data_IF_876299302905
#
_entry.id   IF_876299302905
#
_cell.length_a   1.000
_cell.length_b   1.000
_cell.length_c   1.000
_cell.angle_alpha   90.00
_cell.angle_beta   90.00
_cell.angle_gamma   90.00
#
_symmetry.space_group_name_H-M   'P 1'
#
loop_
_entity.id
_entity.type
_entity.pdbx_description
1 polymer ?
#
# COMPACT_ATOMS: atom_id res chain seq x y z
N UNK A 1 12.60 1.50 2.85
CA UNK A 1 12.26 2.23 2.76
C UNK A 1 10.97 1.54 1.24
N UNK A 2 10.14 0.80 1.69
CA UNK A 2 9.90 -0.04 1.00
C UNK A 2 8.25 0.51 0.87
N UNK A 3 7.75 1.78 1.41
CA UNK A 3 6.53 2.60 1.19
C UNK A 3 7.41 4.13 0.40
N UNK A 4 7.41 3.98 -0.31
CA UNK A 4 7.86 5.89 -0.95
C UNK A 4 6.45 6.03 -1.69
N UNK A 5 6.24 7.09 -1.31
CA UNK A 5 5.04 7.86 -1.73
C UNK A 5 5.99 8.87 -3.16
N UNK A 6 6.74 8.13 -3.81
CA UNK A 6 7.32 9.39 -4.60
C UNK A 6 7.01 8.74 -6.38
N UNK A 7 7.54 9.97 -6.91
CA UNK A 7 6.64 9.78 -8.45
C UNK A 7 7.28 8.42 -9.43
N UNK A 8 8.50 7.69 -8.75
CA UNK A 8 9.23 6.31 -9.31
C UNK A 8 8.08 5.52 -8.84
N UNK A 9 6.98 5.59 -7.96
CA UNK A 9 6.40 4.54 -7.36
C UNK A 9 4.75 4.48 -7.58
N UNK A 10 4.47 5.88 -7.79
CA UNK A 10 2.95 6.20 -7.45
C UNK A 10 3.11 7.16 -8.81
N UNK A 11 2.74 6.81 -10.04
CA UNK A 11 2.27 7.53 -11.03
C UNK A 11 0.93 8.49 -11.81
N UNK A 12 -0.18 7.91 -10.74
CA UNK A 12 -1.79 8.07 -10.78
C UNK A 12 -2.65 8.29 -9.51
N UNK A 13 -3.42 8.65 -9.43
CA UNK A 13 -4.34 8.42 -8.42
C UNK A 13 -4.72 6.45 -8.26
N UNK A 14 -4.63 6.65 -9.46
CA UNK A 14 -5.11 5.25 -9.23
C UNK A 14 -4.00 4.11 -8.82
N UNK A 15 -2.85 4.03 -8.66
CA UNK A 15 -1.39 3.75 -8.07
C UNK A 15 -1.86 4.32 -6.32
N UNK A 16 -2.52 5.44 -5.81
CA UNK A 16 -2.46 5.85 -4.39
C UNK A 16 -3.54 4.47 -3.90
N UNK A 17 -4.85 4.57 -4.80
CA UNK A 17 -5.63 3.59 -4.56
C UNK A 17 -5.49 2.26 -4.32
N UNK A 18 -4.46 1.91 -5.15
CA UNK A 18 -3.89 0.23 -5.12
C UNK A 18 -3.02 0.66 -3.90
N UNK A 19 -2.04 1.35 -3.49
CA UNK A 19 -1.55 1.39 -2.18
C UNK A 19 -2.25 0.95 -1.16
N UNK A 20 -3.09 2.41 -0.79
CA UNK A 20 -3.91 2.32 0.14
C UNK A 20 -5.05 1.04 0.07
N UNK A 21 -5.32 0.40 -0.96
CA UNK A 21 -6.50 -0.76 -0.64
C UNK A 21 -5.36 -1.70 0.03
N UNK A 22 -3.73 -1.98 -0.42
CA UNK A 22 -3.18 -3.04 0.41
C UNK A 22 -2.55 -2.62 1.77
N UNK A 23 -2.42 -1.65 1.58
CA UNK A 23 -2.29 -1.01 3.63
C UNK A 23 -3.26 -1.49 4.17
N UNK A 24 -4.66 -1.32 3.87
CA UNK A 24 -6.02 -1.96 4.73
C UNK A 24 -5.88 -3.07 4.44
N UNK A 25 -5.58 -4.25 3.48
CA UNK A 25 -5.92 -5.48 2.73
C UNK A 25 -5.08 -6.08 4.06
N UNK A 26 -3.73 -5.71 4.53
CA UNK A 26 -2.80 -6.51 5.37
C UNK A 26 -2.51 -6.28 6.87
N UNK A 27 -3.55 -4.86 7.45
CA UNK A 27 -3.18 -4.40 8.51
C UNK A 27 -4.72 -4.63 9.07
N UNK A 28 -5.28 -5.26 8.90
CA UNK A 28 -6.73 -5.44 9.25
C UNK A 28 -6.64 -6.48 10.91
N UNK A 29 -7.11 -5.97 12.14
CA UNK A 29 -7.09 -6.69 13.35
C UNK A 29 -7.64 -8.21 13.12
N UNK A 30 -7.19 -9.56 13.75
CA UNK A 30 -8.10 -10.70 14.01
C UNK A 30 -9.14 -10.67 14.18
N UNK A 31 -10.30 -11.13 13.58
CA UNK A 31 -12.01 -11.03 13.72
C UNK A 31 -12.52 -9.76 12.83
N UNK A 32 -11.81 -8.89 11.96
CA UNK A 32 -12.88 -8.37 11.16
C UNK A 32 -13.19 -9.11 10.23
N UNK A 33 -14.41 -8.88 9.98
CA UNK A 33 -15.13 -9.20 8.93
C UNK A 33 -14.41 -8.84 8.00
N UNK A 34 -14.45 -9.81 6.33
CA UNK A 34 -14.46 -9.00 5.24
C UNK A 34 -15.34 -8.27 4.24
N UNK A 35 -16.21 -7.71 5.21
CA UNK A 35 -17.47 -6.84 4.98
C UNK A 35 -16.96 -5.67 4.86
N UNK A 36 -16.72 -4.82 3.52
CA UNK A 36 -16.75 -3.65 3.09
C UNK A 36 -17.55 -2.59 4.20
N UNK A 37 -17.03 -2.50 5.70
CA UNK A 37 -17.77 -2.05 6.81
C UNK A 37 -17.62 -0.50 6.25
N UNK A 38 -18.59 0.69 6.78
CA UNK A 38 -18.39 1.83 6.89
C UNK A 38 -17.16 2.95 6.67
N UNK A 39 -16.21 2.39 8.43
CA UNK A 39 -14.80 2.16 8.88
C UNK A 39 -14.42 2.24 7.96
N UNK A 40 -14.15 1.07 7.24
CA UNK A 40 -13.14 0.29 6.19
C UNK A 40 -12.85 1.57 4.86
N UNK A 41 -14.26 1.76 4.51
CA UNK A 41 -14.48 3.14 3.69
C UNK A 41 -13.91 4.69 3.91
N UNK A 42 -14.40 4.67 5.15
CA UNK A 42 -13.74 6.33 5.75
C UNK A 42 -12.47 6.20 5.62
N UNK A 43 -11.45 5.24 6.28
CA UNK A 43 -10.40 4.87 6.31
C UNK A 43 -9.65 5.08 5.35
N UNK A 44 -9.87 4.73 3.99
CA UNK A 44 -9.60 4.49 2.58
C UNK A 44 -10.00 6.26 2.38
N UNK A 45 -10.68 6.53 2.21
CA UNK A 45 -11.37 8.13 1.92
C UNK A 45 -10.32 9.30 2.68
N UNK A 46 -9.35 8.52 3.65
CA UNK A 46 -8.78 9.81 4.90
C UNK A 46 -6.78 9.63 4.12
N UNK A 47 -6.89 7.87 3.88
CA UNK A 47 -5.24 7.61 3.78
C UNK A 47 -5.35 8.13 1.89
N UNK A 48 -6.27 7.76 0.91
CA UNK A 48 -6.28 8.50 -0.26
C UNK A 48 -6.12 9.65 -0.39
N UNK A 49 -6.40 10.79 0.98
CA UNK A 49 -6.43 12.24 0.92
C UNK A 49 -5.34 12.45 0.98
N UNK A 50 -4.85 12.00 2.42
CA UNK A 50 -3.15 12.36 3.13
C UNK A 50 -2.47 11.88 2.02
N UNK A 51 -1.93 10.54 0.99
CA UNK A 51 -1.35 10.47 0.43
C UNK A 51 -1.19 11.05 -0.77
N UNK A 52 -2.12 11.34 -1.55
CA UNK A 52 -2.57 12.38 -2.28
C UNK A 52 -1.80 13.45 -2.13
N UNK A 53 -2.19 14.51 -0.77
CA UNK A 53 -1.64 15.71 -0.91
C UNK A 53 0.11 15.46 -0.50
N UNK A 54 0.16 14.60 0.00
CA UNK A 54 2.17 13.89 -0.17
C UNK A 54 2.22 14.03 -1.36
N UNK A 55 1.57 13.42 -2.42
CA UNK A 55 1.82 12.83 -3.56
C UNK A 55 2.36 13.99 -4.57
N UNK A 56 1.59 15.06 -4.16
CA UNK A 56 1.13 16.14 -5.70
C UNK A 56 1.84 17.23 -4.64
N UNK A 57 1.77 17.85 -3.59
CA UNK A 57 2.34 18.62 -2.96
C UNK A 57 3.42 18.93 -1.70
N UNK A 58 3.88 18.05 -0.94
CA UNK A 58 5.09 18.00 -0.51
C UNK A 58 6.59 17.49 -1.34
N UNK A 59 7.70 18.19 -1.18
CA UNK A 59 8.41 18.08 -1.15
C UNK A 59 9.06 16.52 -1.27
N UNK A 60 10.46 15.91 -2.22
CA UNK A 60 10.97 14.62 -2.37
C UNK A 60 10.99 13.85 -1.24
N UNK A 61 11.61 14.62 -0.71
CA UNK A 61 12.39 14.69 0.65
C UNK A 61 10.94 14.03 1.83
N UNK A 62 9.99 14.39 1.93
CA UNK A 62 8.80 14.41 2.69
C UNK A 62 7.79 13.02 1.85
N UNK A 63 7.93 12.70 0.72
CA UNK A 63 7.34 11.61 0.47
C UNK A 63 7.43 10.64 0.15
N UNK A 64 6.99 10.14 1.99
CA UNK A 64 7.54 8.62 2.55
C UNK A 64 6.19 8.54 3.56
N UNK A 65 6.43 7.95 4.62
CA UNK A 65 5.23 6.93 4.82
C UNK A 65 5.46 7.56 6.63
N UNK A 66 6.48 8.75 6.61
CA UNK A 66 6.43 9.05 8.00
C UNK A 66 6.25 10.36 7.70
N UNK A 67 6.09 11.02 6.86
CA UNK A 67 5.39 12.33 6.77
C UNK A 67 3.54 12.21 6.68
N UNK A 68 3.45 10.96 6.44
CA UNK A 68 1.86 10.27 6.62
C UNK A 68 1.41 10.22 8.33
N UNK A 69 2.66 9.55 8.82
CA UNK A 69 2.51 9.19 10.28
C UNK A 69 2.31 10.78 10.79
N UNK A 70 2.99 11.49 10.77
CA UNK A 70 3.00 12.65 11.26
C UNK A 70 1.97 13.91 10.82
N UNK A 71 1.29 13.75 9.59
CA UNK A 71 0.35 14.03 9.29
C UNK A 71 -1.09 13.57 10.09
N UNK A 72 -1.24 12.19 10.06
CA UNK A 72 -2.19 11.21 11.30
C UNK A 72 -2.07 11.51 12.60
N UNK A 73 -0.75 11.84 13.12
CA UNK A 73 -0.52 12.82 14.43
C UNK A 73 -0.82 14.07 15.00
N UNK A 74 -0.90 15.02 13.42
CA UNK A 74 -1.09 16.35 13.58
C UNK A 74 -2.64 16.19 13.49
N UNK A 75 -3.37 15.44 12.65
CA UNK A 75 -4.89 15.11 12.98
C UNK A 75 -5.41 15.20 14.07
N UNK A 76 -6.65 15.88 14.72
CA UNK A 76 -7.22 16.05 15.61
C UNK A 76 -8.70 16.41 15.28
N UNK A 77 -9.69 15.67 16.08
CA UNK A 77 -11.02 15.91 15.71
C UNK A 77 -11.69 16.09 17.21
N UNK A 78 -12.70 17.53 17.60
CA UNK A 78 -13.06 17.69 18.73
C UNK A 78 -14.62 17.52 18.60
N UNK A 79 -14.86 16.35 20.00
CA UNK A 79 -16.18 16.20 19.92
C UNK A 79 -17.44 17.39 20.30
N UNK A 80 -16.65 18.02 21.00
CA UNK A 80 -17.38 19.64 21.78
C UNK A 80 -17.10 20.65 20.85
N UNK A 81 -16.51 20.99 19.69
CA UNK A 81 -15.71 21.99 19.16
C UNK A 81 -16.20 21.31 17.47
N UNK A 82 -17.22 21.80 16.61
CA UNK A 82 -17.53 21.50 15.47
C UNK A 82 -16.91 22.40 14.65
N UNK A 83 -16.14 23.57 15.03
CA UNK A 83 -15.52 24.64 14.10
C UNK A 83 -14.07 24.14 14.69
N UNK A 84 -13.13 23.36 15.16
CA UNK A 84 -12.29 23.29 15.62
C UNK A 84 -11.46 22.79 14.27
N UNK A 85 -10.55 23.53 14.14
CA UNK A 85 -9.55 23.16 12.61
C UNK A 85 -8.13 22.54 13.49
N UNK A 86 -7.84 21.32 12.76
CA UNK A 86 -6.27 20.78 13.57
C UNK A 86 -5.67 21.35 12.04
N UNK A 87 -4.03 20.99 12.36
CA UNK A 87 -3.13 21.79 11.64
C UNK A 87 -3.56 21.08 9.79
N UNK A 88 -3.46 19.87 9.84
CA UNK A 88 -4.38 19.13 8.07
C UNK A 88 -5.74 19.78 8.07
N UNK A 89 -6.15 20.07 8.36
CA UNK A 89 -7.57 20.79 8.46
C UNK A 89 -6.96 22.16 7.42
N UNK A 90 -6.01 22.73 8.03
CA UNK A 90 -5.90 23.71 7.31
C UNK A 90 -4.93 23.73 6.21
N UNK A 91 -4.04 22.60 6.07
CA UNK A 91 -2.87 22.42 4.91
C UNK A 91 -4.38 22.04 4.05
N UNK A 92 -5.50 21.24 3.68
CA UNK A 92 -6.59 21.13 2.63
C UNK A 92 -7.38 22.25 2.70
N UNK A 93 -7.85 23.02 3.60
CA UNK A 93 -8.43 24.69 3.18
C UNK A 93 -7.45 25.26 2.34
N UNK A 94 -6.04 25.41 2.21
CA UNK A 94 -5.36 25.91 1.86
C UNK A 94 -5.24 25.74 0.17
N UNK A 95 -5.04 24.81 0.45
CA UNK A 95 -5.28 23.30 -1.18
C UNK A 95 -6.56 23.21 -2.32
N UNK A 96 -7.63 23.68 -1.04
CA UNK A 96 -9.32 23.75 -1.99
C UNK A 96 -9.35 25.35 -2.46
N UNK A 97 -8.52 26.33 -1.73
CA UNK A 97 -9.17 28.08 -2.16
C UNK A 97 -8.42 28.07 -3.26
N UNK A 98 -7.03 26.95 -3.37
CA UNK A 98 -5.94 27.21 -4.80
C UNK A 98 -6.56 26.33 -5.79
N UNK A 99 -6.91 24.88 -5.36
CA UNK A 99 -7.63 24.25 -6.32
C UNK A 99 -8.46 22.78 -5.96
N UNK A 100 -9.70 23.55 -5.70
CA UNK A 100 -11.03 22.94 -5.49
C UNK A 100 -11.42 21.34 -6.27
N UNK A 101 -11.31 21.46 -7.45
CA UNK A 101 -10.90 20.05 -7.84
C UNK A 101 -9.69 18.89 -7.49
N UNK A 102 -8.89 19.38 -7.03
CA UNK A 102 -7.82 18.65 -6.26
C UNK A 102 -8.05 17.09 -6.21
N UNK A 103 -7.29 16.28 -6.47
CA UNK A 103 -7.76 14.76 -5.71
C UNK A 103 -7.62 14.45 -4.57
N UNK A 104 -6.54 14.99 -3.82
CA UNK A 104 -6.87 15.23 -2.13
C UNK A 104 -7.96 15.92 -1.68
N UNK A 105 -7.87 16.91 -2.21
CA UNK A 105 -8.77 17.67 -1.73
C UNK A 105 -10.74 17.06 -1.69
N UNK A 106 -10.85 16.36 -2.88
CA UNK A 106 -11.94 15.49 -3.26
C UNK A 106 -12.13 14.46 -2.12
N UNK A 107 -10.91 13.41 -1.93
CA UNK A 107 -10.82 12.71 -0.42
C UNK A 107 -10.82 13.32 0.33
N UNK A 108 -10.96 14.09 1.25
CA UNK A 108 -10.77 15.04 2.44
C UNK A 108 -12.09 15.16 2.63
N UNK A 109 -13.06 15.85 1.64
CA UNK A 109 -14.50 16.19 2.02
C UNK A 109 -14.95 15.15 1.99
N UNK A 110 -15.26 14.70 1.34
CA UNK A 110 -15.58 13.29 1.70
C UNK A 110 -15.73 12.29 2.97
N UNK A 111 -14.31 12.49 3.27
CA UNK A 111 -13.84 11.71 4.34
C UNK A 111 -14.64 13.11 5.99
N UNK A 112 -14.48 14.03 5.77
CA UNK A 112 -15.10 15.48 6.73
C UNK A 112 -16.30 15.14 6.63
N UNK A 113 -17.76 13.98 5.76
CA UNK A 113 -18.91 14.02 5.72
C UNK A 113 -19.27 13.01 7.26
N UNK A 114 -17.71 12.98 7.58
CA UNK A 114 -18.07 12.07 8.96
C UNK A 114 -18.14 13.28 10.42
N UNK A 115 -19.08 13.31 10.80
CA UNK A 115 -18.71 14.60 11.89
C UNK A 115 -18.29 13.87 13.60
N UNK A 116 -17.85 14.79 14.40
CA UNK A 116 -17.44 14.84 15.68
C UNK A 116 -17.05 13.44 15.96
N UNK A 117 -17.98 12.46 16.90
CA UNK A 117 -17.51 10.92 17.59
C UNK A 117 -16.49 10.16 16.33
N UNK A 118 -17.74 9.96 14.79
CA UNK A 118 -17.30 9.34 13.93
C UNK A 118 -15.83 9.90 13.46
N UNK A 119 -15.78 10.80 13.03
CA UNK A 119 -14.53 11.36 12.83
C UNK A 119 -13.06 10.74 13.38
N UNK A 120 -13.30 11.10 15.14
CA UNK A 120 -12.36 11.03 16.21
C UNK A 120 -12.01 8.84 15.99
N UNK A 121 -13.47 8.57 15.94
CA UNK A 121 -12.83 7.24 15.85
C UNK A 121 -12.37 6.15 14.06
N UNK A 122 -12.86 7.27 13.14
CA UNK A 122 -11.93 6.68 11.78
C UNK A 122 -10.02 7.40 12.16
N UNK A 123 -10.00 8.79 12.71
CA UNK A 123 -8.34 9.12 12.75
C UNK A 123 -7.77 7.83 14.27
N UNK A 124 -8.18 7.25 15.11
CA UNK A 124 -8.09 6.31 15.73
C UNK A 124 -7.72 4.74 14.88
N UNK A 125 -8.78 4.47 14.37
CA UNK A 125 -8.55 3.38 13.46
C UNK A 125 -7.33 3.48 12.64
N UNK A 126 -7.33 4.48 11.59
CA UNK A 126 -5.91 5.22 10.63
C UNK A 126 -4.75 4.92 12.04
N UNK A 127 -4.84 5.61 12.88
CA UNK A 127 -3.63 5.42 13.82
C UNK A 127 -2.98 3.98 14.04
N UNK A 128 -4.11 3.19 14.66
CA UNK A 128 -3.96 1.91 15.24
C UNK A 128 -2.72 1.01 13.96
N UNK A 129 -3.75 1.42 12.57
CA UNK A 129 -2.96 0.02 11.74
C UNK A 129 -1.61 0.80 11.19
N UNK A 130 -1.37 1.71 11.65
CA UNK A 130 0.45 2.15 11.41
C UNK A 130 1.13 1.93 12.86
N UNK A 131 0.27 2.07 14.05
CA UNK A 131 1.45 1.77 15.02
C UNK A 131 2.27 1.14 15.01
N UNK A 132 2.74 0.02 14.62
CA UNK A 132 4.25 -0.45 13.58
C UNK A 132 5.04 0.38 13.54
N UNK A 133 5.13 1.46 12.72
CA UNK A 133 5.71 2.25 12.73
C UNK A 133 6.31 3.52 13.42
N UNK A 134 5.79 3.09 15.09
CA UNK A 134 6.40 4.20 16.22
C UNK A 134 7.53 3.40 16.47
N UNK A 135 7.74 2.09 15.89
CA UNK A 135 8.92 1.68 16.58
C UNK A 135 10.04 1.95 15.85
N UNK A 136 11.18 2.46 16.12
CA UNK A 136 12.19 3.62 15.68
C UNK A 136 12.95 2.92 14.83
N UNK A 137 13.28 2.07 14.68
CA UNK A 137 14.23 0.74 13.78
C UNK A 137 13.52 0.85 12.75
N UNK A 138 12.08 0.53 12.53
CA UNK A 138 11.25 0.61 11.53
C UNK A 138 10.97 2.18 10.90
N UNK A 139 10.98 2.75 11.45
CA UNK A 139 10.85 4.70 11.26
C UNK A 139 12.17 4.49 10.38
N UNK A 140 13.48 3.59 10.94
CA UNK A 140 14.39 4.68 10.15
C UNK A 140 14.86 3.51 8.69
N UNK A 141 14.53 2.38 8.70
CA UNK A 141 14.07 1.91 7.85
C UNK A 141 13.32 2.63 6.35
N UNK A 142 12.54 3.29 6.87
CA UNK A 142 11.60 3.79 6.07
C UNK A 142 11.32 4.96 5.76
N UNK A 143 12.72 5.68 6.07
CA UNK A 143 13.04 7.00 5.69
C UNK A 143 13.59 7.44 4.19
N UNK A 144 14.35 6.50 3.94
CA UNK A 144 14.74 6.45 3.01
C UNK A 144 14.57 5.54 1.85
N UNK A 145 14.90 5.79 -0.12
CA UNK A 145 14.73 4.67 -0.11
C UNK A 145 16.10 3.96 -1.21
N UNK A 146 16.46 2.59 -0.65
CA UNK A 146 17.92 2.15 -0.66
C UNK A 146 17.51 0.96 -1.54
N UNK A 147 15.79 0.62 -1.78
CA UNK A 147 15.78 -0.80 -3.02
C UNK A 147 16.24 -0.30 -4.41
N UNK A 148 15.85 0.89 -4.38
CA UNK A 148 15.30 1.28 -5.93
C UNK A 148 14.48 0.30 -6.56
N UNK A 149 13.40 -0.09 -6.53
CA UNK A 149 12.57 -1.40 -7.35
C UNK A 149 12.51 -0.55 -8.39
N UNK A 150 12.04 0.19 -8.86
CA UNK A 150 12.05 0.66 -10.11
C UNK A 150 13.00 0.75 -11.33
N UNK A 151 14.43 0.18 -10.75
CA UNK A 151 15.41 -0.78 -11.62
C UNK A 151 15.84 -2.10 -11.72
N UNK A 152 14.51 -2.89 -11.40
CA UNK A 152 14.50 -3.95 -11.01
C UNK A 152 13.89 -4.59 -12.96
N UNK A 153 14.69 -5.19 -13.29
CA UNK A 153 14.22 -5.59 -14.81
C UNK A 153 15.13 -4.81 -15.87
N UNK A 154 15.75 -3.82 -15.27
CA UNK A 154 16.06 -3.28 -15.99
C UNK A 154 18.30 -3.72 -16.36
N UNK A 155 18.56 -4.19 -15.72
CA UNK A 155 19.82 -4.99 -15.33
C UNK A 155 19.89 -6.29 -13.99
N UNK A 156 20.61 -6.77 -14.42
CA UNK A 156 21.06 -8.08 -13.78
C UNK A 156 20.88 -8.08 -11.95
N UNK A 157 20.37 -7.82 -11.36
CA UNK A 157 19.97 -7.94 -9.82
C UNK A 157 19.45 -8.95 -9.10
N UNK A 158 19.65 -9.11 -7.81
CA UNK A 158 19.54 -9.96 -6.65
C UNK A 158 18.62 -9.40 -6.04
N UNK A 159 17.48 -9.21 -5.33
CA UNK A 159 16.99 -8.86 -4.07
C UNK A 159 16.62 -9.66 -3.15
N UNK A 160 17.27 -9.79 -2.07
CA UNK A 160 17.18 -10.92 -0.81
C UNK A 160 15.90 -10.26 0.62
N UNK A 161 14.85 -10.87 0.50
CA UNK A 161 14.22 -10.06 1.30
C UNK A 161 13.98 -11.11 2.46
N UNK A 162 14.50 -11.01 3.57
CA UNK A 162 14.27 -11.75 4.93
C UNK A 162 13.18 -11.31 5.52
N UNK A 163 12.02 -12.18 5.92
CA UNK A 163 11.02 -12.33 6.85
C UNK A 163 11.30 -13.20 8.38
N UNK A 164 10.77 -12.74 8.76
CA UNK A 164 10.47 -13.43 10.19
C UNK A 164 9.15 -14.45 9.74
N UNK A 165 9.66 -16.23 10.33
CA UNK A 165 9.48 -16.97 10.52
C UNK A 165 7.78 -17.00 11.16
N UNK A 166 8.25 -16.63 12.56
CA UNK A 166 7.62 -17.10 13.63
C UNK A 166 6.47 -15.04 14.05
N UNK A 167 7.01 -14.25 13.48
CA UNK A 167 6.45 -12.97 13.55
C UNK A 167 5.98 -12.80 12.49
N UNK A 168 4.45 -12.02 12.22
CA UNK A 168 4.20 -11.58 11.07
C UNK A 168 3.34 -9.92 11.28
N UNK A 169 4.05 -9.25 12.68
CA UNK A 169 3.62 -8.38 12.57
C UNK A 169 4.09 -6.95 11.57
N UNK A 170 4.97 -7.07 10.57
CA UNK A 170 5.77 -6.39 9.81
C UNK A 170 5.33 -7.38 8.47
N UNK A 171 4.51 -7.94 8.06
CA UNK A 171 4.35 -8.70 6.61
C UNK A 171 3.58 -7.85 5.30
N UNK A 172 2.44 -6.71 5.86
CA UNK A 172 2.07 -6.05 5.75
C UNK A 172 3.11 -4.72 4.62
N UNK A 173 4.10 -4.80 5.13
CA UNK A 173 5.27 -4.27 4.96
C UNK A 173 5.58 -4.72 3.34
N UNK A 174 5.94 -6.04 3.60
CA UNK A 174 6.59 -7.14 2.28
C UNK A 174 5.59 -7.06 1.46
N UNK A 175 4.11 -7.29 1.95
CA UNK A 175 3.08 -7.13 0.70
C UNK A 175 2.71 -5.91 0.39
N UNK A 176 3.06 -4.90 0.50
CA UNK A 176 3.18 -3.66 0.07
C UNK A 176 4.58 -3.53 -1.34
N UNK A 177 5.80 -3.96 -0.69
CA UNK A 177 6.42 -4.04 -1.32
C UNK A 177 6.35 -4.54 -2.57
N UNK A 178 6.09 -6.08 -2.68
CA UNK A 178 5.65 -6.94 -3.43
C UNK A 178 4.82 -6.31 -4.63
N UNK A 179 3.52 -5.79 -3.87
CA UNK A 179 2.60 -4.89 -4.57
C UNK A 179 2.93 -3.92 -5.46
N UNK A 180 3.87 -2.89 -5.33
CA UNK A 180 4.49 -2.24 -5.48
C UNK A 180 5.51 -2.48 -6.60
N UNK A 181 6.29 -3.46 -6.27
CA UNK A 181 7.48 -4.29 -7.71
C UNK A 181 6.11 -4.82 -8.47
N UNK A 182 5.21 -5.32 -8.40
CA UNK A 182 4.81 -6.05 -9.31
C UNK A 182 3.89 -5.00 -10.22
N UNK A 183 3.84 -4.21 -9.67
CA UNK A 183 3.00 -2.88 -10.69
C UNK A 183 3.66 -2.36 -11.45
N UNK A 184 5.21 -1.66 -10.88
CA UNK A 184 6.23 -1.45 -11.43
C UNK A 184 6.65 -1.92 -12.72
N UNK A 185 6.64 -3.42 -12.47
CA UNK A 185 7.02 -4.50 -13.63
C UNK A 185 6.49 -4.30 -14.78
N UNK A 186 5.23 -4.77 -14.80
CA UNK A 186 4.11 -5.26 -15.70
C UNK A 186 4.25 -3.42 -16.60
N UNK A 187 3.90 -2.14 -15.51
CA UNK A 187 3.80 -1.18 -16.12
C UNK A 187 5.10 -0.78 -17.43
N UNK A 188 6.02 -0.63 -16.69
CA UNK A 188 7.96 -0.68 -17.39
C UNK A 188 7.10 -1.57 -18.08
N UNK A 189 7.21 -2.71 -18.48
CA UNK A 189 7.35 -3.84 -19.60
C UNK A 189 6.20 -3.23 -20.36
N UNK A 190 4.60 -2.82 -19.84
CA UNK A 190 4.14 -2.28 -21.19
C UNK A 190 4.43 -0.85 -21.53
N UNK A 191 4.65 -0.01 -21.28
CA UNK A 191 4.39 1.30 -21.47
C UNK A 191 6.18 1.56 -21.74
N UNK A 192 7.40 1.26 -21.28
CA UNK A 192 8.43 1.33 -21.78
C UNK A 192 9.63 0.51 -22.67
N UNK A 193 9.15 -0.92 -22.63
CA UNK A 193 9.84 -1.81 -23.12
C UNK A 193 8.65 -2.55 -24.30
N UNK A 194 7.44 -1.94 -24.46
CA UNK A 194 6.87 -2.76 -25.59
C UNK A 194 5.73 -4.34 -25.08
N UNK A 195 6.24 -4.47 -24.08
CA UNK A 195 5.26 -5.46 -23.86
C UNK A 195 6.28 -6.79 -22.66
N UNK A 196 7.69 -6.60 -23.03
CA UNK A 196 8.57 -7.59 -22.09
C UNK A 196 9.73 -6.91 -21.49
N UNK A 197 9.97 -7.00 -20.16
CA UNK A 197 11.43 -6.72 -19.40
C UNK A 197 12.41 -6.89 -20.42
N UNK A 198 13.76 -6.62 -20.53
CA UNK A 198 15.10 -6.28 -21.33
C UNK A 198 15.59 -7.65 -20.53
N UNK A 199 15.46 -7.59 -18.84
CA UNK A 199 15.75 -8.98 -18.20
C UNK A 199 14.53 -9.72 -16.81
N UNK A 200 14.86 -11.17 -17.44
CA UNK A 200 13.98 -11.88 -17.21
C UNK A 200 13.83 -12.07 -15.49
N UNK A 201 12.71 -11.67 -14.93
CA UNK A 201 12.25 -11.36 -13.09
C UNK A 201 11.86 -12.41 -12.71
N UNK A 202 12.31 -13.30 -11.79
CA UNK A 202 11.98 -14.49 -11.36
C UNK A 202 11.49 -13.91 -9.81
N UNK A 203 10.93 -14.45 -9.17
CA UNK A 203 10.09 -14.41 -8.00
C UNK A 203 10.38 -15.46 -7.02
N UNK A 204 10.90 -15.86 -6.44
CA UNK A 204 11.48 -17.04 -5.53
C UNK A 204 10.35 -16.67 -4.28
N UNK A 205 9.24 -17.16 -4.15
CA UNK A 205 8.60 -16.67 -3.34
C UNK A 205 8.32 -18.17 -2.03
N UNK A 206 9.51 -18.08 -1.06
CA UNK A 206 9.51 -19.07 -0.40
C UNK A 206 8.84 -18.19 1.15
N UNK A 207 7.95 -19.43 1.64
CA UNK A 207 7.09 -19.50 2.60
C UNK A 207 6.02 -18.29 2.58
N UNK A 208 5.23 -17.98 0.84
CA UNK A 208 4.34 -17.16 0.52
C UNK A 208 3.39 -16.74 1.73
N UNK A 209 2.59 -18.09 2.55
CA UNK A 209 1.97 -17.55 3.28
C UNK A 209 2.03 -16.95 4.38
N UNK A 210 3.96 -16.58 4.39
CA UNK A 210 4.23 -15.07 5.46
C UNK A 210 4.39 -13.99 4.93
N UNK A 211 3.88 -13.98 3.94
CA UNK A 211 4.05 -12.72 2.98
C UNK A 211 3.07 -11.40 3.19
N UNK A 212 1.97 -12.39 3.14
CA UNK A 212 0.78 -11.29 3.83
C UNK A 212 -0.23 -11.39 2.02
N UNK A 213 -0.86 -10.67 2.00
CA UNK A 213 -2.01 -10.66 0.84
C UNK A 213 -1.41 -9.67 -0.15
N UNK A 214 -1.16 -10.37 -1.50
CA UNK A 214 -0.87 -9.20 -2.34
C UNK A 214 -1.97 -9.07 -3.09
N UNK A 215 -2.84 -8.50 -3.20
CA UNK A 215 -4.45 -7.66 -4.30
C UNK A 215 -4.33 -8.24 -5.24
N UNK A 216 -5.09 -8.95 -5.59
CA UNK A 216 -5.62 -9.65 -7.02
C UNK A 216 -4.21 -10.17 -7.48
N UNK A 217 -3.49 -10.68 -6.29
CA UNK A 217 -2.27 -11.60 -7.25
C UNK A 217 -2.93 -12.88 -7.94
N UNK A 218 -4.04 -13.46 -7.72
CA UNK A 218 -4.86 -14.48 -9.04
C UNK A 218 -4.90 -14.09 -10.50
N UNK A 219 -5.00 -12.79 -10.62
CA UNK A 219 -4.60 -11.63 -11.95
C UNK A 219 -3.42 -11.80 -12.30
N UNK A 220 -2.23 -11.53 -11.35
CA UNK A 220 -1.38 -11.01 -11.61
C UNK A 220 -0.80 -11.87 -12.10
N UNK A 221 -0.73 -13.28 -11.52
CA UNK A 221 -0.04 -14.84 -11.94
C UNK A 221 -0.29 -15.41 -13.16
N UNK A 222 -1.76 -15.13 -13.66
CA UNK A 222 -2.48 -15.36 -14.87
C UNK A 222 -1.51 -14.34 -16.12
N UNK A 223 -0.95 -13.39 -15.79
CA UNK A 223 -1.03 -11.91 -17.06
C UNK A 223 0.91 -11.87 -17.01
N UNK A 224 1.68 -12.30 -15.55
CA UNK A 224 3.09 -11.67 -15.98
C UNK A 224 3.81 -12.66 -16.72
N UNK A 225 3.72 -13.70 -17.39
CA UNK A 225 4.95 -14.35 -18.14
C UNK A 225 4.43 -13.87 -19.29
N UNK A 226 4.20 -13.01 -19.96
CA UNK A 226 4.19 -12.59 -21.49
C UNK A 226 5.43 -11.56 -21.17
N UNK A 227 5.26 -10.74 -19.73
CA UNK A 227 6.01 -9.77 -19.18
C UNK A 227 7.69 -9.68 -19.14
N UNK A 228 7.95 -11.26 -19.37
CA UNK A 228 9.62 -11.96 -18.54
C UNK A 228 9.66 -11.72 -17.20
N UNK A 229 7.92 -11.83 -16.61
CA UNK A 229 8.12 -12.28 -15.06
C UNK A 229 7.64 -13.84 -15.18
N UNK A 230 8.56 -14.38 -14.14
CA UNK A 230 7.69 -15.71 -13.20
C UNK A 230 7.68 -15.78 -11.48
N UNK A 231 6.56 -16.55 -11.21
CA UNK A 231 7.33 -16.69 -9.80
C UNK A 231 6.80 -18.24 -9.50
N UNK A 232 7.75 -18.49 -8.45
CA UNK A 232 7.78 -19.84 -7.89
C UNK A 232 7.13 -19.54 -6.44
N UNK A 233 5.91 -19.92 -6.06
CA UNK A 233 5.29 -20.12 -4.94
C UNK A 233 5.89 -21.62 -4.35
N UNK A 234 6.06 -21.81 -2.78
CA UNK A 234 6.67 -22.03 -1.85
C UNK A 234 5.67 -22.40 -0.88
N UNK A 235 5.12 -23.35 -0.60
CA UNK A 235 4.60 -23.83 0.35
C UNK A 235 4.69 -24.95 1.40
N UNK A 236 4.03 -24.80 2.71
CA UNK A 236 4.59 -26.32 3.53
C UNK A 236 2.78 -26.86 2.95
N UNK A 237 1.69 -26.19 2.51
CA UNK A 237 0.60 -26.63 2.13
C UNK A 237 -0.14 -26.04 1.71
N UNK A 238 -1.29 -26.56 0.42
CA UNK A 238 -2.33 -25.90 -0.05
C UNK A 238 -3.26 -25.18 0.78
N UNK A 239 -3.72 -24.92 1.90
CA UNK A 239 -4.42 -24.89 2.72
C UNK A 239 -3.81 -23.36 3.48
N UNK A 240 -2.58 -23.26 3.33
CA UNK A 240 -2.10 -22.07 3.47
C UNK A 240 -2.24 -20.64 2.26
N UNK A 241 -2.30 -21.25 0.88
CA UNK A 241 -3.11 -20.54 0.72
C UNK A 241 -4.26 -20.19 0.26
N UNK A 242 -4.76 -21.25 0.84
CA UNK A 242 -6.05 -21.12 0.78
C UNK A 242 -7.19 -20.11 2.15
N UNK A 243 -6.33 -20.72 2.77
CA UNK A 243 -6.54 -19.48 4.00
C UNK A 243 -6.53 -17.95 3.74
N UNK A 244 -5.44 -17.47 2.81
CA UNK A 244 -4.88 -16.23 2.58
C UNK A 244 -5.98 -15.65 1.34
N UNK A 245 -6.00 -16.31 0.61
CA UNK A 245 -6.45 -15.90 -1.11
C UNK A 245 -8.10 -16.76 -1.38
N UNK A 246 -8.57 -17.92 -0.25
CA UNK A 246 -10.08 -18.03 -0.13
C UNK A 246 -9.94 -18.84 -1.96
N UNK A 247 -11.38 -18.39 -2.24
CA UNK A 247 -11.89 -19.02 -3.65
C UNK A 247 -10.71 -18.33 -4.92
N UNK A 248 -10.34 -17.83 -4.40
CA UNK A 248 -8.75 -17.52 -5.43
C UNK A 248 -7.66 -18.28 -5.87
N UNK A 249 -7.72 -18.92 -4.54
CA UNK A 249 -6.42 -19.83 -4.34
C UNK A 249 -6.53 -21.11 -5.49
N UNK A 250 -7.48 -21.26 -6.02
CA UNK A 250 -7.55 -22.48 -6.47
C UNK A 250 -6.91 -21.37 -8.37
N UNK A 251 -7.47 -20.49 -8.38
CA UNK A 251 -7.11 -19.60 -9.82
C UNK A 251 -5.73 -19.76 -9.44
N UNK A 252 -5.04 -19.41 -8.74
CA UNK A 252 -3.42 -19.18 -8.38
C UNK A 252 -2.98 -20.95 -8.44
N UNK A 253 -3.13 -21.81 -8.29
CA UNK A 253 -2.56 -22.89 -8.82
C UNK A 253 -2.98 -23.34 -10.21
N UNK A 254 -4.27 -22.91 -10.59
CA UNK A 254 -4.47 -23.65 -12.09
C UNK A 254 -3.45 -22.90 -12.83
N UNK A 255 -2.61 -21.46 -12.70
CA UNK A 255 -1.62 -20.62 -13.04
C UNK A 255 -0.32 -21.37 -13.44
N UNK A 256 0.05 -22.20 -12.05
CA UNK A 256 0.99 -22.52 -11.84
C UNK A 256 1.52 -24.14 -13.08
N UNK A 257 2.47 -23.85 -13.90
CA UNK A 257 2.60 -25.50 -14.60
C UNK A 257 2.68 -26.75 -13.98
N UNK A 258 3.52 -26.23 -12.73
CA UNK A 258 3.85 -27.31 -11.83
C UNK A 258 3.30 -27.12 -10.25
N UNK A 259 2.90 -28.37 -10.12
CA UNK A 259 2.48 -28.17 -8.84
C UNK A 259 2.97 -29.78 -7.79
#
# INVERSE_FOLDING_TARGET
SEMCIRDRYIRSEKDILKLVNTLIANTKGEGEKSSEDFWVKAERLYYCALIGYIWYEAPDEEKNIITLLDMINASEAKEDDENYKSPVDLLFDRLEEKEPEHFAVKQYKKYKMAAGKTAKSILISCGARLAPFDIKELRDLMEYDELELDKIGDRKTALFVIISDTDDTFNFIVAMMYTQLFNLLCDKADDVYGGRLPVHVRFLLDEMANIGQIPKFEKLIATIRSREISASIILQAQSQLKAIYKDNADTIIGNCDTT
#
